data_IF_683410488878
#
_entry.id   IF_683410488878
#
_cell.length_a   1.000
_cell.length_b   1.000
_cell.length_c   1.000
_cell.angle_alpha   90.00
_cell.angle_beta   90.00
_cell.angle_gamma   90.00
#
_symmetry.space_group_name_H-M   'P 1'
#
loop_
_entity.id
_entity.type
_entity.pdbx_description
1 polymer ?
#
# COMPACT_ATOMS: atom_id res chain seq x y z
N UNK A 1 -35.78 9.19 72.91
CA UNK A 1 -34.83 7.94 73.88
C UNK A 1 -34.98 6.51 72.95
N UNK A 2 -34.83 6.31 71.85
CA UNK A 2 -34.69 4.84 71.15
C UNK A 2 -35.69 4.66 70.86
N UNK A 3 -35.82 3.46 69.47
CA UNK A 3 -35.29 3.03 68.51
C UNK A 3 -36.47 2.22 67.89
N UNK A 4 -35.80 2.10 66.62
CA UNK A 4 -36.34 1.17 65.56
C UNK A 4 -37.20 1.78 64.37
N UNK A 5 -36.99 1.36 63.10
CA UNK A 5 -37.24 1.24 61.70
C UNK A 5 -38.10 0.33 61.77
N UNK A 6 -38.86 0.22 60.59
CA UNK A 6 -38.49 -0.12 59.24
C UNK A 6 -39.12 0.31 57.90
N UNK A 7 -38.65 0.22 56.82
CA UNK A 7 -38.54 0.03 55.66
C UNK A 7 -40.41 0.37 54.98
N UNK A 8 -40.35 0.38 53.78
CA UNK A 8 -40.08 0.08 52.37
C UNK A 8 -40.16 1.24 51.57
N UNK A 9 -39.62 1.48 50.67
CA UNK A 9 -39.90 2.36 49.17
C UNK A 9 -38.82 2.66 48.09
N UNK A 10 -38.75 1.99 47.31
CA UNK A 10 -37.65 2.04 46.21
C UNK A 10 -37.78 3.40 45.21
N UNK A 11 -37.22 4.29 44.61
CA UNK A 11 -37.07 4.61 43.37
C UNK A 11 -35.84 4.04 42.87
N UNK A 12 -36.31 4.11 41.20
CA UNK A 12 -35.87 2.78 40.32
C UNK A 12 -34.50 3.33 40.40
N UNK A 13 -33.37 1.84 39.61
CA UNK A 13 -32.29 1.59 39.47
C UNK A 13 -31.97 2.91 38.36
N UNK A 14 -30.61 3.57 38.58
CA UNK A 14 -30.16 4.38 37.93
C UNK A 14 -28.73 2.81 37.10
N UNK A 15 -29.66 2.51 36.13
CA UNK A 15 -28.73 1.89 35.08
C UNK A 15 -27.85 2.65 34.12
N UNK A 16 -26.49 3.21 35.11
CA UNK A 16 -25.38 3.22 34.51
C UNK A 16 -24.60 1.97 33.66
N UNK A 17 -25.02 2.48 32.53
CA UNK A 17 -24.38 1.33 31.48
C UNK A 17 -22.95 1.62 31.61
N UNK A 18 -22.24 0.45 32.11
CA UNK A 18 -20.89 0.46 31.82
C UNK A 18 -20.72 0.61 30.31
N UNK A 19 -19.89 1.31 30.21
CA UNK A 19 -19.57 1.93 28.74
C UNK A 19 -18.29 1.04 28.60
N UNK A 20 -18.20 -0.23 29.14
CA UNK A 20 -16.90 -1.05 28.53
C UNK A 20 -17.33 -0.96 26.62
N UNK A 21 -16.87 0.11 26.42
CA UNK A 21 -16.15 -0.07 24.84
C UNK A 21 -14.91 0.06 25.16
N UNK A 22 -14.37 -1.93 25.48
CA UNK A 22 -13.38 -2.44 25.12
C UNK A 22 -13.90 -3.09 23.86
N UNK A 23 -13.63 -1.91 23.02
CA UNK A 23 -13.27 -2.03 21.37
C UNK A 23 -12.01 -3.07 21.40
N UNK A 24 -12.04 -4.21 21.38
CA UNK A 24 -11.15 -4.70 21.06
C UNK A 24 -10.55 -4.26 19.01
N UNK A 25 -10.15 -2.83 18.63
CA UNK A 25 -10.47 -2.29 17.71
C UNK A 25 -9.42 -3.18 16.90
N UNK A 26 -9.37 -4.16 16.38
CA UNK A 26 -8.81 -5.27 15.18
C UNK A 26 -8.45 -3.85 14.40
N UNK A 27 -6.82 -3.89 14.18
CA UNK A 27 -5.76 -3.04 13.62
C UNK A 27 -6.67 -2.59 12.16
N UNK A 28 -6.95 -1.98 11.81
CA UNK A 28 -7.61 -1.39 10.52
C UNK A 28 -6.49 -0.44 9.45
N UNK A 29 -6.06 -1.16 8.96
CA UNK A 29 -5.49 -1.09 7.78
C UNK A 29 -5.87 0.99 7.06
N UNK A 30 -5.33 1.78 7.85
CA UNK A 30 -5.64 3.03 7.67
C UNK A 30 -7.22 3.44 7.78
N UNK A 31 -7.74 4.89 8.63
CA UNK A 31 -8.63 5.29 8.95
C UNK A 31 -9.76 5.18 7.48
N UNK A 32 -10.69 5.15 7.37
CA UNK A 32 -11.92 5.23 6.21
C UNK A 32 -11.82 6.42 5.58
N UNK A 33 -11.55 7.65 6.17
CA UNK A 33 -11.41 8.78 5.45
C UNK A 33 -9.59 8.77 5.10
N UNK A 34 -8.71 7.99 4.98
CA UNK A 34 -7.39 8.24 4.51
C UNK A 34 -7.68 7.79 2.90
N UNK A 35 -6.84 8.79 2.08
CA UNK A 35 -6.91 8.75 1.03
C UNK A 35 -6.46 7.21 0.29
N UNK A 36 -5.77 6.16 0.96
CA UNK A 36 -6.26 4.42 0.70
C UNK A 36 -7.44 4.18 0.48
N UNK A 37 -8.56 4.40 1.38
CA UNK A 37 -9.78 3.81 1.53
C UNK A 37 -10.82 4.57 1.12
N UNK A 38 -10.63 5.64 0.30
CA UNK A 38 -11.66 7.01 -0.51
C UNK A 38 -11.67 5.97 -1.49
N UNK A 39 -13.35 6.29 -1.71
CA UNK A 39 -14.04 6.08 -2.59
C UNK A 39 -13.95 7.20 -3.72
N UNK A 40 -13.47 6.95 -4.88
CA UNK A 40 -13.26 7.88 -5.96
C UNK A 40 -14.36 7.56 -7.20
N UNK A 41 -15.24 6.88 -7.21
CA UNK A 41 -15.88 6.66 -8.28
C UNK A 41 -16.97 7.69 -8.95
N UNK A 42 -17.28 8.74 -7.70
CA UNK A 42 -18.27 9.27 -8.03
C UNK A 42 -17.47 11.03 -9.10
N UNK A 43 -17.76 11.03 -10.03
CA UNK A 43 -17.07 11.57 -11.14
C UNK A 43 -17.77 13.13 -11.01
N UNK A 44 -18.44 13.54 -10.09
CA UNK A 44 -18.70 14.92 -9.26
C UNK A 44 -17.53 15.29 -8.62
N UNK A 45 -17.62 14.46 -7.05
CA UNK A 45 -16.44 14.60 -6.45
C UNK A 45 -15.34 14.85 -6.46
N UNK A 46 -15.14 13.36 -7.66
CA UNK A 46 -13.33 13.17 -8.45
C UNK A 46 -13.92 12.90 -9.74
N UNK A 47 -13.18 14.78 -10.38
CA UNK A 47 -13.67 14.92 -11.54
C UNK A 47 -12.31 14.16 -12.29
N UNK A 48 -12.35 13.76 -13.82
CA UNK A 48 -10.99 13.75 -14.24
C UNK A 48 -10.37 15.09 -14.28
N UNK A 49 -8.89 14.80 -14.36
CA UNK A 49 -7.92 15.33 -14.26
C UNK A 49 -7.80 16.01 -15.35
N UNK A 50 -7.98 17.69 -15.66
CA UNK A 50 -7.53 18.70 -16.69
C UNK A 50 -6.53 17.91 -17.71
N UNK A 51 -5.11 17.14 -16.88
CA UNK A 51 -4.42 16.77 -18.43
C UNK A 51 -4.57 15.27 -18.26
N UNK A 52 -5.61 14.51 -18.03
CA UNK A 52 -5.58 13.18 -17.78
C UNK A 52 -5.58 12.37 -18.99
N UNK A 53 -5.29 13.27 -20.56
CA UNK A 53 -5.09 12.38 -21.39
C UNK A 53 -3.64 12.75 -22.17
N UNK A 54 -2.87 13.68 -21.32
CA UNK A 54 -1.51 13.38 -21.39
C UNK A 54 -0.99 12.44 -20.96
N UNK A 55 -1.26 12.59 -19.35
CA UNK A 55 -0.52 11.23 -18.51
C UNK A 55 -0.53 10.05 -19.24
N UNK A 56 -2.14 9.47 -19.50
CA UNK A 56 -2.15 8.49 -20.31
C UNK A 56 -1.30 8.27 -20.95
N UNK A 57 -1.61 9.67 -22.22
CA UNK A 57 -0.26 9.36 -23.51
C UNK A 57 1.17 9.35 -23.14
N UNK A 58 1.73 9.72 -21.89
CA UNK A 58 3.00 9.60 -21.51
C UNK A 58 3.13 8.32 -20.88
N UNK A 59 2.10 7.33 -20.02
CA UNK A 59 2.37 6.30 -20.13
C UNK A 59 2.34 5.11 -20.74
N UNK A 60 1.54 5.36 -21.90
CA UNK A 60 1.12 4.40 -23.07
C UNK A 60 -0.16 3.47 -23.03
N UNK A 61 -1.08 4.26 -23.41
CA UNK A 61 -2.67 3.87 -23.85
C UNK A 61 -2.94 2.99 -24.42
N UNK A 62 -1.96 2.30 -25.45
CA UNK A 62 -1.70 0.48 -25.87
C UNK A 62 -1.18 0.06 -25.01
N UNK A 63 -0.50 -0.02 -23.99
CA UNK A 63 -0.03 -0.28 -23.10
C UNK A 63 -0.82 -1.43 -22.05
N UNK A 64 -0.70 -2.36 -21.38
CA UNK A 64 -1.76 -3.06 -20.43
C UNK A 64 -0.89 -3.30 -19.65
N UNK A 65 -2.66 -3.62 -18.31
CA UNK A 65 -2.41 -4.04 -17.19
C UNK A 65 -1.53 -4.95 -17.29
N UNK A 66 -0.74 -5.00 -15.67
CA UNK A 66 0.16 -6.51 -15.60
C UNK A 66 0.37 -6.45 -13.97
N UNK A 67 -0.45 -7.72 -13.31
CA UNK A 67 0.43 -8.33 -12.39
C UNK A 67 1.40 -8.37 -12.11
N UNK A 68 1.93 -7.63 -11.26
CA UNK A 68 3.54 -8.05 -11.04
C UNK A 68 3.35 -8.78 -9.57
N UNK A 69 2.96 -9.79 -9.22
CA UNK A 69 2.56 -10.73 -8.87
C UNK A 69 1.81 -12.23 -8.94
N UNK A 70 2.09 -13.02 -8.17
CA UNK A 70 1.33 -14.63 -8.95
C UNK A 70 1.73 -15.57 -7.76
N UNK A 71 2.34 -16.91 -8.15
CA UNK A 71 3.19 -17.87 -7.69
C UNK A 71 4.18 -17.68 -7.03
N UNK A 72 4.86 -18.52 -8.20
CA UNK A 72 7.03 -18.15 -8.51
C UNK A 72 7.39 -18.08 -9.84
N UNK A 73 8.29 -17.09 -9.76
CA UNK A 73 9.17 -17.44 -11.15
C UNK A 73 10.55 -17.80 -10.71
N UNK A 74 11.16 -18.34 -11.54
CA UNK A 74 12.54 -18.98 -11.54
C UNK A 74 13.01 -19.28 -9.96
N UNK A 75 12.34 -19.50 -9.44
CA UNK A 75 12.58 -20.42 -8.03
C UNK A 75 12.17 -19.17 -7.06
N UNK A 76 11.75 -17.91 -7.21
CA UNK A 76 11.46 -17.40 -6.43
C UNK A 76 10.08 -16.70 -6.49
N UNK A 77 9.00 -16.50 -4.99
CA UNK A 77 7.91 -15.98 -5.26
C UNK A 77 7.61 -14.76 -6.04
N UNK A 78 6.54 -14.30 -6.85
CA UNK A 78 6.14 -13.37 -7.29
C UNK A 78 5.52 -12.05 -6.63
N UNK A 79 5.69 -11.21 -6.63
CA UNK A 79 5.51 -9.96 -6.00
C UNK A 79 6.22 -9.68 -4.79
N UNK A 80 5.48 -8.77 -3.98
CA UNK A 80 6.22 -7.99 -2.72
C UNK A 80 5.37 -8.87 -1.31
N UNK A 81 6.47 -9.63 -0.89
CA UNK A 81 6.19 -10.31 0.51
C UNK A 81 6.06 -9.63 1.14
N UNK A 82 5.04 -10.38 2.82
CA UNK A 82 5.27 -9.23 3.80
C UNK A 82 5.15 -10.45 5.11
N UNK A 83 5.04 -10.12 6.44
CA UNK A 83 5.36 -10.81 7.42
C UNK A 83 4.17 -9.97 8.14
N UNK A 84 3.55 -10.79 9.62
CA UNK A 84 2.69 -10.52 10.79
C UNK A 84 4.11 -10.38 11.36
N UNK A 85 3.75 -9.18 12.56
CA UNK A 85 4.93 -9.15 13.40
C UNK A 85 4.32 -9.79 15.01
N UNK A 86 5.13 -11.42 14.93
CA UNK A 86 4.64 -12.05 16.34
C UNK A 86 5.42 -11.52 17.27
N UNK A 87 5.05 -11.91 18.93
CA UNK A 87 5.79 -11.31 19.99
C UNK A 87 6.93 -11.78 19.85
N UNK A 88 7.56 -12.65 19.53
CA UNK A 88 9.10 -13.46 19.33
C UNK A 88 9.99 -12.68 18.07
N UNK A 89 9.19 -11.81 17.30
CA UNK A 89 9.86 -11.44 16.09
C UNK A 89 10.83 -10.41 16.72
N UNK A 90 12.34 -10.39 16.29
CA UNK A 90 13.58 -9.44 16.90
C UNK A 90 13.42 -7.86 16.39
N UNK A 91 13.97 -7.49 17.15
CA UNK A 91 13.35 -5.97 16.83
C UNK A 91 14.97 -5.76 16.69
N UNK A 92 15.68 -5.01 15.30
CA UNK A 92 16.67 -4.90 14.77
C UNK A 92 16.83 -3.59 14.33
N UNK A 93 18.33 -3.03 14.72
CA UNK A 93 18.90 -2.00 14.11
C UNK A 93 19.14 -1.84 13.07
N UNK A 94 18.82 -0.85 11.90
CA UNK A 94 19.50 -0.63 10.82
C UNK A 94 20.06 0.44 9.94
N UNK A 95 21.03 0.09 9.32
CA UNK A 95 21.99 1.53 8.51
C UNK A 95 21.31 1.65 7.48
N UNK A 96 21.28 2.69 6.83
CA UNK A 96 20.54 3.01 5.61
C UNK A 96 21.60 3.71 4.66
N UNK A 97 21.36 3.98 3.45
CA UNK A 97 21.88 4.37 2.41
C UNK A 97 21.59 6.10 2.75
N UNK A 98 20.23 5.99 2.39
CA UNK A 98 19.36 7.14 2.52
C UNK A 98 19.06 8.00 3.82
N UNK A 99 19.70 7.50 5.12
CA UNK A 99 19.65 7.67 6.08
C UNK A 99 18.76 9.26 6.41
N UNK A 100 18.80 10.17 5.51
CA UNK A 100 18.19 11.90 5.90
C UNK A 100 16.53 11.80 5.67
N UNK A 101 16.30 10.44 4.65
CA UNK A 101 15.27 10.26 4.35
C UNK A 101 14.00 9.11 5.13
N UNK A 102 15.17 8.29 6.29
CA UNK A 102 14.29 7.31 6.67
C UNK A 102 14.25 7.17 8.13
N UNK A 103 13.43 6.49 8.77
CA UNK A 103 13.16 6.61 10.07
C UNK A 103 14.00 5.38 10.95
N UNK A 104 14.56 6.02 11.79
CA UNK A 104 15.87 5.35 12.70
C UNK A 104 15.31 3.92 13.17
N UNK A 105 14.21 3.68 13.13
CA UNK A 105 13.95 2.54 13.64
C UNK A 105 13.69 1.69 15.30
N UNK A 106 14.35 0.58 15.93
CA UNK A 106 14.04 -0.20 15.21
C UNK A 106 13.13 -0.97 14.47
N UNK A 107 13.38 -1.96 13.71
CA UNK A 107 12.44 -2.97 12.70
C UNK A 107 12.54 -4.63 12.76
N UNK A 108 11.19 -4.67 12.89
CA UNK A 108 10.78 -6.28 13.13
C UNK A 108 11.33 -7.35 11.62
N UNK A 109 12.32 -7.65 12.17
CA UNK A 109 13.00 -8.66 11.12
C UNK A 109 13.16 -10.34 11.34
N UNK A 110 11.92 -10.61 11.21
CA UNK A 110 12.47 -12.25 11.55
C UNK A 110 14.04 -12.80 11.55
N UNK A 111 13.93 -14.17 11.45
CA UNK A 111 15.57 -14.78 11.15
C UNK A 111 15.35 -15.24 9.63
N UNK A 112 14.32 -15.74 9.80
CA UNK A 112 14.23 -15.88 7.58
C UNK A 112 13.21 -15.30 7.06
N UNK A 113 13.46 -13.63 6.96
CA UNK A 113 12.55 -12.69 6.61
C UNK A 113 11.72 -12.83 5.39
N UNK A 114 10.69 -12.49 4.94
CA UNK A 114 10.31 -13.05 3.80
C UNK A 114 11.21 -11.60 2.53
N UNK A 115 11.69 -11.81 1.58
CA UNK A 115 12.21 -10.84 1.00
C UNK A 115 11.88 -10.73 -0.52
N UNK A 116 11.21 -10.20 -1.11
CA UNK A 116 11.26 -9.61 -2.50
C UNK A 116 12.29 -10.39 -3.35
N UNK A 117 11.84 -11.22 -4.41
CA UNK A 117 12.90 -12.10 -5.48
C UNK A 117 13.39 -12.97 -4.62
N UNK A 118 13.38 -12.90 -3.24
CA UNK A 118 13.54 -14.20 -2.45
C UNK A 118 15.37 -13.54 -1.66
N UNK A 119 15.45 -14.79 -0.96
CA UNK A 119 17.23 -14.41 -0.34
C UNK A 119 18.58 -13.81 -1.41
N UNK A 120 18.36 -14.48 -2.68
CA UNK A 120 19.42 -14.36 -3.29
C UNK A 120 18.94 -13.33 -4.54
N UNK A 121 17.79 -12.31 -4.37
CA UNK A 121 17.59 -11.46 -5.29
C UNK A 121 18.81 -10.44 -4.95
N UNK A 122 18.81 -9.56 -6.31
CA UNK A 122 20.01 -8.95 -6.14
C UNK A 122 18.94 -7.19 -6.58
N UNK A 123 17.69 -7.26 -6.81
CA UNK A 123 16.90 -6.31 -6.93
C UNK A 123 16.50 -5.15 -6.00
N UNK A 124 15.31 -4.98 -5.69
CA UNK A 124 14.59 -3.94 -5.03
C UNK A 124 14.63 -4.46 -3.01
N UNK A 125 14.73 -5.95 -3.07
CA UNK A 125 14.76 -6.66 -1.72
C UNK A 125 13.82 -5.68 -0.65
N UNK A 126 12.66 -5.66 -0.76
CA UNK A 126 11.49 -5.34 0.25
C UNK A 126 11.47 -6.38 1.06
N UNK A 127 11.42 -5.82 2.31
CA UNK A 127 10.85 -6.50 3.84
C UNK A 127 9.40 -6.00 4.28
N UNK A 128 8.66 -6.10 4.25
CA UNK A 128 7.87 -5.56 4.52
C UNK A 128 6.87 -6.54 6.04
N UNK A 129 6.91 -5.73 7.04
CA UNK A 129 6.57 -5.68 8.64
C UNK A 129 5.21 -5.59 8.95
N UNK A 130 3.99 -6.10 9.43
CA UNK A 130 2.72 -5.40 9.77
C UNK A 130 3.01 -5.75 11.08
N UNK A 131 2.31 -5.03 12.33
CA UNK A 131 2.28 -5.21 13.36
C UNK A 131 0.37 -4.74 13.92
N UNK A 132 -0.08 -5.81 13.93
CA UNK A 132 -1.52 -5.77 14.11
C UNK A 132 -1.53 -5.23 15.61
N UNK A 133 -1.03 -5.73 16.31
CA UNK A 133 -1.31 -5.34 17.67
C UNK A 133 -0.48 -4.19 18.08
N UNK A 134 0.33 -2.99 17.22
CA UNK A 134 0.59 -1.79 17.45
C UNK A 134 -0.02 -1.02 16.38
N UNK A 135 -0.80 -1.57 15.42
CA UNK A 135 -1.28 -1.15 14.41
C UNK A 135 -0.46 -0.29 13.59
N UNK A 136 0.83 -0.91 13.05
CA UNK A 136 2.30 -0.39 12.53
C UNK A 136 2.81 -0.98 11.20
N UNK A 137 2.75 -0.20 10.58
CA UNK A 137 4.04 -1.32 9.09
C UNK A 137 5.41 -0.48 9.31
N UNK A 138 6.02 -1.64 8.60
CA UNK A 138 7.49 -1.65 8.70
C UNK A 138 8.14 -1.88 7.83
N UNK A 139 8.36 -0.96 6.79
CA UNK A 139 9.46 -1.01 5.60
C UNK A 139 10.14 -0.67 5.03
N UNK A 140 11.45 -1.58 3.89
CA UNK A 140 12.46 -1.33 4.31
C UNK A 140 12.53 -1.91 2.46
N UNK A 141 13.62 -0.88 1.69
CA UNK A 141 13.94 -1.38 0.43
C UNK A 141 15.64 -1.33 0.74
N UNK A 142 15.80 -2.47 0.14
CA UNK A 142 17.03 -2.69 -0.96
C UNK A 142 18.08 -3.39 0.29
N UNK A 143 16.90 -4.38 1.26
CA UNK A 143 17.58 -4.85 2.64
C UNK A 143 18.54 -5.93 2.52
N UNK A 144 19.80 -5.68 3.18
CA UNK A 144 20.68 -6.97 3.86
C UNK A 144 21.25 -7.11 4.80
N UNK A 145 21.40 -8.56 5.43
CA UNK A 145 21.65 -9.23 6.27
C UNK A 145 23.32 -8.77 6.47
N UNK A 146 23.88 -8.70 7.72
CA UNK A 146 24.94 -8.54 8.32
C UNK A 146 25.46 -9.36 6.98
N UNK A 147 27.09 -8.62 6.66
CA UNK A 147 28.02 -9.70 5.85
C UNK A 147 27.77 -10.35 4.74
N UNK A 148 26.51 -10.12 4.27
CA UNK A 148 25.97 -10.15 2.87
C UNK A 148 25.92 -9.56 2.00
N UNK A 149 25.66 -10.35 0.59
CA UNK A 149 25.24 -9.04 -0.70
C UNK A 149 26.16 -7.96 -0.47
N UNK A 150 25.44 -6.94 -0.68
CA UNK A 150 26.03 -5.01 -0.61
C UNK A 150 26.16 -4.71 0.57
N UNK A 151 25.96 -4.62 2.12
CA UNK A 151 25.93 -4.68 2.89
C UNK A 151 26.97 -4.25 3.12
N UNK A 152 27.69 -3.15 3.72
CA UNK A 152 28.24 -2.96 4.08
C UNK A 152 29.32 -3.22 5.43
N UNK A 153 28.21 -3.57 7.01
CA UNK A 153 28.44 -3.71 7.72
C UNK A 153 28.55 -5.45 8.28
N UNK A 154 29.08 -5.52 9.11
CA UNK A 154 29.64 -7.33 9.07
C UNK A 154 28.59 -7.54 10.56
N UNK A 155 28.15 -6.64 11.51
CA UNK A 155 27.25 -6.73 12.08
C UNK A 155 26.02 -6.33 12.54
N UNK A 156 25.58 -5.49 11.26
CA UNK A 156 24.14 -4.22 11.63
C UNK A 156 23.59 -4.50 10.20
N UNK A 157 22.32 -4.86 10.54
CA UNK A 157 21.43 -4.34 8.62
C UNK A 157 21.81 -3.29 8.17
N UNK A 158 21.38 -3.86 6.76
CA UNK A 158 21.61 -2.60 5.68
C UNK A 158 21.01 -2.49 4.71
N UNK A 159 19.74 -1.31 4.73
CA UNK A 159 18.71 -0.87 3.97
C UNK A 159 19.30 0.24 2.80
N UNK A 160 18.51 0.60 1.91
CA UNK A 160 18.70 1.76 0.99
C UNK A 160 17.80 2.62 1.88
N UNK A 161 16.11 2.67 2.47
CA UNK A 161 15.52 3.20 3.08
C UNK A 161 14.70 2.38 3.63
N UNK A 162 14.17 2.90 4.93
CA UNK A 162 13.01 2.59 5.76
C UNK A 162 12.08 3.78 5.94
N UNK A 163 10.78 2.89 6.34
CA UNK A 163 9.80 4.12 6.81
C UNK A 163 8.91 3.05 7.87
N UNK A 164 7.98 3.84 8.70
CA UNK A 164 7.22 3.25 9.60
C UNK A 164 6.03 4.26 9.67
N UNK A 165 5.07 3.20 9.40
CA UNK A 165 3.55 4.23 9.35
C UNK A 165 2.29 3.89 10.32
N UNK A 166 2.05 4.87 10.97
CA UNK A 166 1.10 4.48 12.16
C UNK A 166 -0.40 4.39 10.87
N UNK A 167 -0.49 2.53 11.22
CA UNK A 167 -2.16 2.66 10.30
C UNK A 167 -3.49 3.36 11.03
N UNK A 168 -3.30 3.49 12.01
CA UNK A 168 -4.47 4.22 12.43
C UNK A 168 -4.53 6.01 12.32
N UNK A 169 -3.91 6.32 11.23
CA UNK A 169 -3.49 7.89 11.32
C UNK A 169 -3.45 7.86 9.87
N UNK A 170 -4.06 9.39 9.63
CA UNK A 170 -4.26 9.68 8.01
C UNK A 170 -2.57 10.69 8.04
N UNK A 171 -1.95 10.93 8.93
CA UNK A 171 -1.00 11.68 9.17
C UNK A 171 0.44 11.00 7.68
N UNK A 172 0.55 11.91 7.40
CA UNK A 172 1.77 11.60 6.21
C UNK A 172 3.21 11.78 6.34
N UNK A 173 4.03 11.01 5.76
CA UNK A 173 5.55 11.69 6.10
C UNK A 173 5.55 13.04 5.83
N UNK A 174 6.52 13.75 6.49
CA UNK A 174 7.42 14.82 5.77
C UNK A 174 7.57 14.89 3.82
N UNK A 175 7.14 16.14 3.69
CA UNK A 175 7.15 16.15 2.37
C UNK A 175 8.91 15.93 2.05
N UNK A 176 8.97 15.66 0.87
CA UNK A 176 10.34 15.75 0.35
C UNK A 176 11.38 14.05 0.78
N UNK A 177 10.56 13.51 1.43
CA UNK A 177 10.93 12.35 2.16
C UNK A 177 10.54 10.73 1.36
N UNK A 178 11.08 10.22 0.83
CA UNK A 178 10.92 9.08 0.35
C UNK A 178 10.58 7.94 1.37
N UNK A 179 10.27 6.82 1.47
CA UNK A 179 9.84 5.51 1.84
C UNK A 179 10.62 4.21 1.47
N UNK A 180 10.33 3.18 1.49
CA UNK A 180 10.57 1.67 0.78
C UNK A 180 10.12 2.18 -0.66
N UNK A 181 8.68 2.90 -0.86
CA UNK A 181 8.42 3.14 -2.12
C UNK A 181 9.34 4.32 -2.59
N UNK A 182 9.28 4.40 -3.76
CA UNK A 182 10.08 5.97 -4.33
C UNK A 182 9.15 7.26 -4.09
N UNK A 183 7.77 7.14 -3.79
CA UNK A 183 6.67 8.08 -4.09
C UNK A 183 6.86 8.66 -2.64
N UNK A 184 7.22 8.12 -1.56
CA UNK A 184 7.14 8.11 -0.06
C UNK A 184 5.87 7.55 0.28
N UNK A 185 5.20 6.64 -0.25
CA UNK A 185 4.51 6.05 0.01
C UNK A 185 4.17 4.27 0.88
N UNK A 186 3.25 4.25 1.44
CA UNK A 186 3.18 2.90 2.23
C UNK A 186 3.18 1.71 0.66
N UNK A 187 3.86 0.63 1.00
CA UNK A 187 3.74 -0.32 -0.03
C UNK A 187 2.55 -1.39 0.38
N UNK A 188 2.94 -2.03 1.62
CA UNK A 188 1.34 -3.03 2.03
C UNK A 188 0.10 -2.48 1.82
N UNK A 189 -0.23 -1.22 1.68
CA UNK A 189 -1.75 -1.02 1.43
C UNK A 189 -1.93 -0.72 0.03
N UNK A 190 -0.83 -0.81 -0.46
CA UNK A 190 -1.07 -0.64 -2.08
C UNK A 190 -1.24 -2.41 -3.00
N UNK A 191 -0.87 -3.22 -2.11
CA UNK A 191 -1.06 -4.48 -2.59
C UNK A 191 -1.97 -5.33 -2.74
N UNK A 192 -1.88 -5.93 -3.90
CA UNK A 192 -3.28 -6.82 -4.13
C UNK A 192 -2.82 -7.81 -3.07
N UNK A 193 -3.73 -8.71 -2.39
CA UNK A 193 -3.20 -9.91 -1.67
C UNK A 193 -4.80 -11.13 -2.03
N UNK A 194 -4.02 -12.41 -2.05
CA UNK A 194 -5.31 -13.17 -2.00
C UNK A 194 -6.38 -13.59 -1.21
N UNK A 195 -6.31 -13.32 0.18
CA UNK A 195 -7.65 -13.32 0.79
C UNK A 195 -8.68 -12.16 0.08
N UNK A 196 -8.13 -11.28 -0.07
CA UNK A 196 -9.43 -10.01 -0.26
C UNK A 196 -9.83 -10.20 -1.81
N UNK A 197 -9.08 -10.75 -2.98
CA UNK A 197 -9.15 -10.79 -3.96
C UNK A 197 -10.21 -12.22 -3.96
N UNK A 198 -9.93 -13.72 -3.92
CA UNK A 198 -10.41 -14.44 -3.88
C UNK A 198 -11.38 -15.09 -2.68
N UNK A 199 -11.04 -14.79 -1.56
CA UNK A 199 -11.79 -15.45 -0.14
C UNK A 199 -13.14 -14.49 0.36
N UNK A 200 -12.44 -13.05 0.43
CA UNK A 200 -13.41 -12.30 0.86
C UNK A 200 -14.37 -11.42 -0.27
N UNK A 201 -13.69 -11.43 -2.03
CA UNK A 201 -14.56 -11.27 -2.49
C UNK A 201 -14.16 -9.83 -2.97
N UNK A 202 -13.88 -8.72 -2.64
CA UNK A 202 -13.79 -7.38 -1.95
C UNK A 202 -12.12 -7.03 -2.16
N UNK A 203 -11.61 -6.13 -2.12
CA UNK A 203 -10.57 -5.17 -2.20
C UNK A 203 -10.93 -3.71 -1.73
N UNK A 204 -10.87 -2.99 -0.58
CA UNK A 204 -11.82 -2.23 -0.17
C UNK A 204 -10.67 -0.91 0.08
N UNK A 205 -9.30 -0.64 -0.66
CA UNK A 205 -8.44 0.14 -0.96
C UNK A 205 -7.90 0.26 -2.41
N UNK A 206 -6.85 1.26 -2.38
CA UNK A 206 -6.82 1.85 -3.33
C UNK A 206 -5.33 0.76 -3.87
N UNK A 207 -4.99 0.80 -5.11
CA UNK A 207 -3.51 -0.24 -5.40
C UNK A 207 -2.19 0.58 -5.78
N UNK A 208 -1.38 -0.23 -6.26
CA UNK A 208 0.18 1.34 -6.46
C UNK A 208 -0.02 0.37 -7.88
N UNK A 209 0.79 1.01 -8.65
CA UNK A 209 1.29 0.82 -9.71
C UNK A 209 2.36 1.57 -9.98
N UNK A 210 3.09 1.21 -10.88
CA UNK A 210 4.54 2.08 -11.48
C UNK A 210 4.30 2.43 -13.07
N UNK A 211 5.31 3.67 -12.95
CA UNK A 211 5.18 3.74 -14.56
C UNK A 211 6.91 3.88 -14.61
N UNK A 212 7.29 4.09 -16.00
CA UNK A 212 8.31 4.61 -16.94
C UNK A 212 8.98 5.95 -16.94
N UNK A 213 8.25 6.65 -16.69
CA UNK A 213 8.90 8.28 -16.27
C UNK A 213 7.99 8.91 -15.76
N UNK A 214 8.05 10.02 -14.51
CA UNK A 214 7.56 10.52 -13.81
C UNK A 214 8.12 12.01 -13.66
N UNK A 215 7.17 12.65 -13.28
CA UNK A 215 7.55 14.43 -13.19
C UNK A 215 8.31 14.53 -12.03
N UNK A 216 9.25 16.06 -11.96
CA UNK A 216 9.41 16.28 -10.44
C UNK A 216 8.60 17.07 -9.92
N UNK A 217 7.77 16.02 -9.57
CA UNK A 217 6.39 16.40 -8.57
C UNK A 217 5.26 15.03 -8.03
N UNK A 218 5.01 15.98 -7.05
CA UNK A 218 4.07 14.79 -6.81
C UNK A 218 2.56 15.79 -5.95
N UNK A 219 1.66 14.50 -5.60
CA UNK A 219 0.56 15.14 -5.12
C UNK A 219 -0.16 14.09 -4.04
N UNK A 220 -0.36 14.79 -3.01
CA UNK A 220 -0.68 13.69 -1.50
C UNK A 220 -1.55 12.52 -1.90
N UNK A 221 -1.73 11.62 -1.37
CA UNK A 221 -0.76 11.11 -0.35
C UNK A 221 0.68 10.94 -0.28
N UNK A 222 1.12 11.16 -1.62
CA UNK A 222 2.80 10.63 -2.08
C UNK A 222 3.49 12.20 -1.21
N UNK A 223 4.78 11.78 -0.73
CA UNK A 223 5.25 12.96 -0.29
C UNK A 223 6.98 13.00 -1.21
N UNK A 224 6.94 12.59 -2.05
CA UNK A 224 8.53 12.51 -2.80
C UNK A 224 8.41 12.63 -4.23
N UNK A 225 9.20 12.50 -5.20
CA UNK A 225 9.16 12.37 -6.65
C UNK A 225 10.59 11.44 -6.63
N UNK A 226 10.69 10.91 -7.70
CA UNK A 226 11.77 10.34 -8.26
C UNK A 226 12.24 10.53 -9.65
N UNK A 227 12.44 11.93 -9.66
CA UNK A 227 12.70 12.11 -11.12
C UNK A 227 13.17 13.32 -11.21
N UNK A 228 14.24 13.95 -12.09
CA UNK A 228 14.47 15.46 -12.37
C UNK A 228 13.47 16.05 -13.48
N UNK A 229 12.58 15.21 -14.40
CA UNK A 229 12.13 16.17 -15.29
C UNK A 229 10.96 16.84 -14.93
N UNK A 230 11.10 17.97 -15.60
CA UNK A 230 9.73 19.21 -15.10
C UNK A 230 8.76 19.03 -16.44
N UNK A 231 8.97 18.19 -17.34
CA UNK A 231 7.83 17.56 -17.91
C UNK A 231 6.42 17.57 -17.35
N UNK A 232 5.37 18.44 -17.73
CA UNK A 232 4.06 18.88 -17.13
C UNK A 232 3.14 17.32 -17.76
N UNK A 233 3.62 16.68 -18.67
CA UNK A 233 2.92 15.75 -19.52
C UNK A 233 2.74 14.07 -19.05
N UNK A 234 4.13 14.26 -18.34
CA UNK A 234 4.38 13.12 -17.41
C UNK A 234 3.92 12.91 -15.83
N UNK A 235 3.13 11.76 -15.59
CA UNK A 235 2.91 12.05 -14.23
C UNK A 235 3.88 12.07 -13.29
N UNK A 236 3.09 12.69 -12.01
CA UNK A 236 3.73 12.86 -10.93
C UNK A 236 3.18 11.48 -9.90
N UNK A 237 4.52 11.42 -9.63
CA UNK A 237 4.05 10.37 -7.83
C UNK A 237 2.95 10.76 -7.49
N UNK A 238 2.25 10.07 -6.93
CA UNK A 238 1.02 10.29 -6.38
C UNK A 238 -0.49 10.28 -7.01
N UNK A 239 -0.09 10.38 -8.50
CA UNK A 239 -1.67 10.53 -9.51
C UNK A 239 -2.16 9.76 -9.09
N UNK A 240 -3.22 9.98 -9.00
CA UNK A 240 -4.55 8.81 -9.02
C UNK A 240 -4.87 8.27 -9.86
N UNK A 241 -4.80 6.65 -10.66
CA UNK A 241 -5.81 6.80 -11.89
C UNK A 241 -6.84 6.04 -11.19
N UNK A 242 -8.24 6.17 -12.63
CA UNK A 242 -9.40 4.81 -11.88
C UNK A 242 -9.57 4.27 -13.37
N UNK A 243 -9.88 2.89 -13.19
CA UNK A 243 -10.44 2.39 -14.33
C UNK A 243 -12.11 2.85 -14.59
N UNK A 244 -12.20 3.25 -15.77
CA UNK A 244 -13.48 4.08 -16.45
C UNK A 244 -14.94 3.25 -15.93
N UNK A 245 -15.65 3.95 -15.73
CA UNK A 245 -16.86 3.25 -14.66
C UNK A 245 -17.70 2.03 -16.14
N UNK A 246 -17.73 2.57 -17.43
CA UNK A 246 -18.16 1.85 -18.57
C UNK A 246 -17.49 1.04 -18.91
N UNK A 247 -16.06 0.31 -18.30
CA UNK A 247 -15.52 -0.10 -18.89
C UNK A 247 -15.84 -2.06 -18.45
N UNK A 248 -15.91 -2.67 -19.38
CA UNK A 248 -16.87 -3.79 -19.09
C UNK A 248 -15.84 -4.91 -18.39
N UNK A 249 -16.29 -5.22 -17.05
CA UNK A 249 -15.61 -6.25 -16.09
C UNK A 249 -16.12 -7.53 -16.32
N UNK A 250 -17.41 -7.73 -16.80
CA UNK A 250 -18.29 -9.04 -16.42
C UNK A 250 -17.83 -10.08 -17.33
N UNK A 251 -17.14 -10.26 -18.17
CA UNK A 251 -16.00 -11.33 -18.92
C UNK A 251 -15.16 -11.94 -18.46
N UNK A 252 -14.45 -11.15 -17.20
CA UNK A 252 -13.22 -11.63 -16.90
C UNK A 252 -13.13 -12.41 -15.12
N UNK A 253 -12.50 -13.36 -15.26
CA UNK A 253 -12.66 -14.42 -13.96
C UNK A 253 -12.64 -13.64 -12.61
N UNK A 254 -13.84 -14.35 -11.25
CA UNK A 254 -14.55 -14.06 -10.36
C UNK A 254 -13.18 -12.51 -9.62
N UNK A 255 -12.08 -13.54 -9.17
CA UNK A 255 -11.04 -12.43 -8.61
C UNK A 255 -10.72 -11.62 -9.66
N UNK A 256 -10.73 -11.16 -10.84
CA UNK A 256 -10.34 -10.42 -11.54
C UNK A 256 -11.06 -9.61 -11.58
N UNK A 257 -12.51 -9.70 -11.43
CA UNK A 257 -13.10 -8.62 -11.65
C UNK A 257 -13.35 -7.88 -10.02
N UNK A 258 -13.10 -8.91 -8.79
CA UNK A 258 -12.53 -7.78 -7.96
C UNK A 258 -11.50 -7.11 -7.87
N UNK A 259 -10.55 -7.38 -8.40
CA UNK A 259 -9.37 -6.01 -8.61
C UNK A 259 -9.81 -5.22 -9.75
N UNK A 260 -10.96 -5.56 -10.84
CA UNK A 260 -11.04 -4.33 -11.56
C UNK A 260 -11.67 -3.55 -11.09
N UNK A 261 -13.11 -4.24 -10.20
CA UNK A 261 -13.96 -2.92 -9.64
C UNK A 261 -12.99 -2.23 -7.87
N UNK A 262 -12.23 -3.20 -7.93
CA UNK A 262 -10.98 -1.73 -7.09
C UNK A 262 -10.78 -0.87 -7.73
N UNK A 263 -10.26 -1.11 -8.75
CA UNK A 263 -9.71 -0.12 -9.90
C UNK A 263 -10.87 1.01 -10.04
N UNK A 264 -12.45 0.29 -10.65
CA UNK A 264 -12.96 1.60 -10.81
C UNK A 264 -13.24 2.63 -9.28
N UNK A 265 -13.19 1.63 -8.44
CA UNK A 265 -14.15 2.18 -6.58
C UNK A 265 -12.82 3.34 -6.33
N UNK A 266 -11.79 2.81 -5.96
CA UNK A 266 -10.59 3.14 -5.48
C UNK A 266 -9.59 3.35 -6.59
N UNK A 267 -9.12 2.98 -7.23
CA UNK A 267 -8.43 3.19 -8.30
C UNK A 267 -6.95 2.85 -7.77
N UNK A 268 -5.79 3.42 -8.05
CA UNK A 268 -4.48 3.17 -7.98
C UNK A 268 -3.26 4.01 -7.92
N UNK A 269 -2.67 4.58 -7.04
CA UNK A 269 -1.77 5.70 -7.28
C UNK A 269 -0.23 5.28 -8.28
N UNK A 270 0.18 5.95 -8.72
CA UNK A 270 1.71 6.13 -9.02
C UNK A 270 2.64 6.13 -8.24
N UNK A 271 3.28 5.09 -7.78
CA UNK A 271 4.10 4.80 -6.59
C UNK A 271 5.40 4.72 -7.39
N UNK A 272 5.82 4.44 -8.04
CA UNK A 272 7.43 4.21 -8.45
C UNK A 272 7.43 4.49 -9.84
N UNK A 273 8.92 4.93 -9.95
CA UNK A 273 9.38 4.31 -11.79
C UNK A 273 9.75 3.32 -11.72
N UNK A 274 8.67 2.57 -12.48
CA UNK A 274 8.97 1.04 -12.98
C UNK A 274 8.47 0.77 -14.81
N UNK A 275 7.85 -0.57 -14.70
CA UNK A 275 7.12 -0.50 -15.72
C UNK A 275 5.91 -0.28 -16.19
N UNK A 276 5.60 0.70 -16.97
CA UNK A 276 4.12 1.02 -17.51
C UNK A 276 3.07 0.09 -17.27
N UNK A 277 2.30 0.35 -16.11
CA UNK A 277 1.12 -0.37 -16.07
C UNK A 277 1.22 -1.55 -15.01
N UNK A 278 2.43 -1.88 -14.18
CA UNK A 278 2.01 -2.83 -13.47
C UNK A 278 1.66 -2.66 -12.23
N UNK A 279 0.79 -3.25 -11.91
CA UNK A 279 0.32 -3.53 -10.13
C UNK A 279 0.94 -4.16 -9.35
N UNK A 280 1.40 -3.82 -8.08
CA UNK A 280 1.63 -5.01 -6.87
C UNK A 280 0.64 -5.80 -6.38
N UNK A 281 1.20 -6.80 -5.67
CA UNK A 281 0.49 -7.86 -5.18
C UNK A 281 1.54 -8.78 -4.33
N UNK A 282 0.60 -9.53 -3.12
CA UNK A 282 1.14 -10.28 -2.54
C UNK A 282 1.75 -11.82 -3.07
N UNK A 283 2.95 -12.41 -2.77
CA UNK A 283 2.76 -13.67 -3.34
C UNK A 283 1.80 -14.87 -2.95
N UNK A 284 1.12 -15.75 -3.34
CA UNK A 284 0.48 -16.33 -2.81
C UNK A 284 0.65 -18.06 -3.64
N UNK A 285 0.72 -19.04 -3.15
CA UNK A 285 0.92 -20.17 -4.15
C UNK A 285 -0.56 -20.61 -4.74
N UNK A 286 -1.64 -20.31 -4.07
CA UNK A 286 -3.07 -20.37 -4.81
C UNK A 286 -3.52 -19.17 -5.43
N UNK A 287 -2.96 -18.35 -5.96
CA UNK A 287 -2.95 -17.89 -7.06
C UNK A 287 -3.18 -18.28 -8.34
N UNK A 288 -4.09 -18.00 -9.51
CA UNK A 288 -4.29 -18.79 -10.48
C UNK A 288 -3.39 -17.44 -11.67
N UNK A 289 -2.25 -17.71 -11.99
CA UNK A 289 -1.22 -16.68 -12.93
C UNK A 289 -2.36 -16.53 -14.17
N UNK A 290 -2.65 -18.02 -14.58
CA UNK A 290 -4.29 -17.74 -15.99
C UNK A 290 -5.09 -16.75 -15.93
N UNK A 291 -5.43 -16.49 -14.82
CA UNK A 291 -6.68 -15.90 -14.50
C UNK A 291 -5.41 -14.40 -14.86
N UNK A 292 -4.59 -14.28 -13.10
CA UNK A 292 -3.62 -12.97 -13.56
C UNK A 292 -3.45 -12.22 -14.51
N UNK A 293 -2.90 -12.80 -15.73
CA UNK A 293 -2.93 -12.69 -17.36
C UNK A 293 -4.11 -12.21 -17.92
N UNK A 294 -4.88 -12.27 -17.30
CA UNK A 294 -6.61 -11.86 -18.04
C UNK A 294 -6.44 -10.33 -17.86
N UNK A 295 -5.52 -9.44 -16.95
CA UNK A 295 -5.29 -8.39 -16.59
C UNK A 295 -4.46 -7.75 -17.92
N UNK A 296 -3.48 -8.51 -18.81
CA UNK A 296 -3.41 -7.95 -19.85
C UNK A 296 -4.25 -7.56 -21.13
N UNK A 297 -5.44 -7.74 -20.87
CA UNK A 297 -7.02 -7.68 -21.47
C UNK A 297 -7.34 -6.15 -21.43
N UNK A 298 -7.06 -5.45 -20.32
CA UNK A 298 -6.82 -4.00 -19.84
C UNK A 298 -6.26 -3.25 -20.33
N UNK A 299 -6.63 -2.36 -21.34
CA UNK A 299 -5.34 -1.28 -22.19
C UNK A 299 -5.45 -0.41 -21.58
N UNK A 300 -4.34 0.83 -20.89
CA UNK A 300 -4.30 2.11 -20.48
C UNK A 300 -4.88 2.92 -20.74
N UNK A 301 -5.91 3.14 -22.19
CA UNK A 301 -6.60 3.72 -22.44
C UNK A 301 -7.49 3.50 -21.86
N UNK A 302 -7.83 2.13 -21.13
CA UNK A 302 -9.42 2.16 -19.92
C UNK A 302 -9.66 2.84 -18.96
N UNK A 303 -8.28 3.53 -18.54
CA UNK A 303 -8.08 4.78 -17.51
C UNK A 303 -8.03 5.81 -17.97
N UNK A 304 -8.34 6.76 -16.41
CA UNK A 304 -8.23 7.99 -16.60
C UNK A 304 -7.66 8.54 -15.16
N UNK A 305 -7.14 9.62 -15.13
CA UNK A 305 -6.31 10.02 -14.26
C UNK A 305 -7.42 11.03 -13.20
N UNK A 306 -7.87 11.33 -12.03
CA UNK A 306 -8.74 12.07 -11.47
C UNK A 306 -8.10 13.22 -10.70
N UNK A 307 -8.58 14.11 -10.24
CA UNK A 307 -8.42 14.88 -9.16
C UNK A 307 -8.33 14.53 -8.05
N UNK A 308 -7.06 15.09 -7.89
CA UNK A 308 -7.32 14.42 -5.70
C UNK A 308 -6.18 15.60 -5.45
N UNK A 309 -5.79 16.71 -5.77
CA UNK A 309 -4.95 17.88 -5.22
C UNK A 309 -3.85 18.40 -6.10
N UNK A 310 -3.51 19.63 -5.60
CA UNK A 310 -2.63 19.86 -6.78
C UNK A 310 -1.45 19.73 -6.69
N UNK A 311 -0.23 19.86 -7.63
CA UNK A 311 0.97 19.66 -7.77
C UNK A 311 2.04 20.52 -6.57
N UNK A 312 2.61 19.62 -5.74
CA UNK A 312 3.93 19.94 -4.80
C UNK A 312 5.55 19.95 -5.70
N UNK A 313 6.48 20.94 -5.65
CA UNK A 313 7.71 20.87 -6.44
C UNK A 313 8.64 21.00 -5.40
#
# INVERSE_FOLDING_TARGET
MLCGCPSDGDPPDDDAADDDTTGDDACQIFPDDNPWNIDISDPVAYPVHANSDAYIASIGPNGTLHADFGTEWQGAPIGIPFHVVEGDTPWVDVAFLYDDQSDEGPYPIPEDPPIEGGPDGQEDRHILGLDLDQCRLYELFWAWPPGEGDNPHEDLWYAGSGAIFDLSSNDLRPDYRTSADAAGLPIYPGLVRYEEAVVDGAIEHALRFTVAQSQRAFIHPATHYASDSTDPDRPPMGLRLRLKADYDIGGFSPEIQVILQALKTYGMFVADNGSDWFISGAPDPSWSDDHLHELWQVPGSAFEAVYTGELIY
#
